data_IF_648731231845
#
_entry.id   IF_648731231845
#
_cell.length_a   1.000
_cell.length_b   1.000
_cell.length_c   1.000
_cell.angle_alpha   90.00
_cell.angle_beta   90.00
_cell.angle_gamma   90.00
#
_symmetry.space_group_name_H-M   'P 1'
#
loop_
_entity.id
_entity.type
_entity.pdbx_description
1 polymer ?
#
# COMPACT_ATOMS: atom_id res chain seq x y z
N UNK A 1 0.22 13.58 -4.96
CA UNK A 1 1.21 12.29 -4.66
C UNK A 1 2.26 12.40 -3.40
N UNK A 2 1.74 10.97 -3.13
CA UNK A 2 2.36 10.73 -1.86
C UNK A 2 3.09 9.29 -1.75
N UNK A 3 4.52 9.17 -1.64
CA UNK A 3 5.13 8.12 -2.03
C UNK A 3 6.28 7.28 -0.83
N UNK A 4 6.37 6.14 -0.60
CA UNK A 4 7.76 5.56 0.08
C UNK A 4 8.97 5.42 -1.16
N UNK A 5 10.01 5.74 -0.19
CA UNK A 5 11.13 5.29 -1.33
C UNK A 5 12.11 4.73 -0.61
N UNK A 6 12.47 3.78 -0.94
CA UNK A 6 14.10 2.70 -0.85
C UNK A 6 14.79 3.85 -1.47
N UNK A 7 16.33 2.92 -1.32
CA UNK A 7 17.62 3.50 -2.02
C UNK A 7 17.75 2.97 -2.86
N UNK A 8 18.95 3.08 -3.59
CA UNK A 8 19.41 2.69 -4.88
C UNK A 8 20.60 1.62 -4.62
N UNK A 9 21.21 1.41 -3.45
CA UNK A 9 22.39 1.35 -2.71
C UNK A 9 22.37 1.24 -1.36
N UNK A 10 23.11 0.61 -0.46
CA UNK A 10 23.49 0.55 1.19
C UNK A 10 22.96 1.49 1.81
N UNK A 11 24.07 2.15 1.22
CA UNK A 11 24.05 3.87 1.84
C UNK A 11 22.81 4.96 1.36
N UNK A 12 22.49 4.63 0.71
CA UNK A 12 20.82 5.32 0.51
C UNK A 12 19.58 4.78 0.83
N UNK A 13 20.27 3.38 0.98
CA UNK A 13 18.44 2.39 2.07
C UNK A 13 18.85 2.87 3.80
N UNK A 14 19.90 3.23 4.05
CA UNK A 14 20.28 3.37 5.50
C UNK A 14 20.06 4.78 5.40
N UNK A 15 20.02 5.36 4.62
CA UNK A 15 19.57 7.23 4.86
C UNK A 15 18.16 7.48 4.46
N UNK A 16 17.15 6.57 3.95
CA UNK A 16 16.04 6.39 3.15
C UNK A 16 15.12 5.54 4.83
N UNK A 17 15.70 4.81 5.75
CA UNK A 17 15.46 4.11 6.26
C UNK A 17 14.83 2.62 5.84
N UNK A 18 15.30 2.43 4.62
CA UNK A 18 14.65 0.94 4.05
C UNK A 18 13.58 1.27 3.15
N UNK A 19 12.80 2.97 3.42
CA UNK A 19 11.62 2.85 3.14
C UNK A 19 10.34 2.92 4.06
N UNK A 20 11.24 2.59 4.89
CA UNK A 20 10.76 2.61 6.91
C UNK A 20 9.36 3.89 7.20
N UNK A 21 8.52 4.31 6.83
CA UNK A 21 8.45 5.75 7.74
C UNK A 21 8.50 5.27 9.23
N UNK A 22 8.93 6.80 9.49
CA UNK A 22 8.89 7.11 11.02
C UNK A 22 7.17 7.94 11.14
N UNK A 23 6.67 8.36 12.23
CA UNK A 23 5.65 8.59 12.42
C UNK A 23 5.10 10.08 11.77
N UNK A 24 6.44 11.20 11.86
CA UNK A 24 6.52 12.21 11.16
C UNK A 24 6.12 12.02 9.75
N UNK A 25 6.66 10.93 8.89
CA UNK A 25 6.03 10.48 7.75
C UNK A 25 4.64 10.30 7.75
N UNK A 26 4.17 9.67 8.55
CA UNK A 26 2.38 9.60 8.20
C UNK A 26 1.78 10.82 8.50
N UNK A 27 2.19 11.51 9.63
CA UNK A 27 1.57 12.52 9.61
C UNK A 27 1.93 13.55 8.83
N UNK A 28 2.66 13.58 8.19
CA UNK A 28 3.31 13.99 6.68
C UNK A 28 2.39 13.94 5.75
N UNK A 29 2.29 12.85 5.52
CA UNK A 29 1.18 12.60 4.59
C UNK A 29 -0.11 12.76 4.75
N UNK A 30 -0.98 12.42 5.96
CA UNK A 30 -2.38 13.23 6.62
C UNK A 30 -2.25 14.60 5.98
N UNK A 31 -1.42 15.36 6.33
CA UNK A 31 -1.43 16.64 5.94
C UNK A 31 -1.78 16.91 4.62
N UNK A 32 -0.77 16.51 3.34
CA UNK A 32 -0.71 16.64 2.27
C UNK A 32 -1.89 16.25 1.76
N UNK A 33 -2.71 14.69 2.30
CA UNK A 33 -4.04 14.28 2.18
C UNK A 33 -5.05 15.15 2.39
N UNK A 34 -5.09 15.82 3.21
CA UNK A 34 -6.21 17.11 3.93
C UNK A 34 -5.96 18.08 3.15
N UNK A 35 -4.74 18.29 2.21
CA UNK A 35 -4.84 19.25 1.19
C UNK A 35 -5.05 19.21 0.16
N UNK A 36 -5.22 17.76 -0.37
CA UNK A 36 -5.64 17.70 -1.87
C UNK A 36 -6.82 17.31 -1.24
N UNK A 37 -7.40 17.11 -0.45
CA UNK A 37 -9.27 16.89 -0.56
C UNK A 37 -9.72 18.33 -0.27
N UNK A 38 -8.97 19.24 0.33
CA UNK A 38 -9.38 20.94 0.33
C UNK A 38 -9.58 21.38 -0.92
N UNK A 39 -8.49 21.16 -1.97
CA UNK A 39 -8.71 21.38 -3.38
C UNK A 39 -9.27 20.31 -4.22
N UNK A 40 -9.77 19.72 -3.52
CA UNK A 40 -10.42 18.67 -4.46
C UNK A 40 -10.12 17.65 -5.84
N UNK A 41 -8.41 17.27 -5.01
CA UNK A 41 -7.50 16.56 -6.06
C UNK A 41 -7.21 15.25 -5.49
N UNK A 42 -7.21 14.72 -6.62
CA UNK A 42 -7.50 12.77 -6.41
C UNK A 42 -6.25 12.67 -6.22
N UNK A 43 -5.60 11.77 -4.53
CA UNK A 43 -4.75 11.42 -3.98
C UNK A 43 -4.08 10.17 -4.98
N UNK A 44 -3.07 10.15 -4.50
CA UNK A 44 -1.97 8.87 -5.38
C UNK A 44 -1.14 8.11 -4.58
N UNK A 45 -1.05 7.06 -4.23
CA UNK A 45 -0.08 6.69 -2.75
C UNK A 45 0.79 5.75 -3.91
N UNK A 46 2.19 5.82 -3.40
CA UNK A 46 3.02 4.65 -4.11
C UNK A 46 3.74 3.95 -2.80
N UNK A 47 3.38 2.76 -2.73
CA UNK A 47 3.63 1.80 -1.80
C UNK A 47 5.05 0.83 -2.23
N UNK A 48 5.84 1.46 -1.53
CA UNK A 48 6.87 0.86 -1.19
C UNK A 48 8.17 0.86 -0.27
N UNK A 49 7.35 -0.40 1.01
CA UNK A 49 8.06 -0.43 2.44
C UNK A 49 8.21 -1.66 2.73
N UNK A 50 8.97 -2.08 3.24
CA UNK A 50 8.79 -3.78 3.86
C UNK A 50 8.28 -3.59 5.97
N UNK A 51 7.55 -2.38 6.03
CA UNK A 51 7.14 -2.24 7.58
C UNK A 51 7.17 -0.71 7.75
N UNK A 52 6.48 -0.50 8.93
CA UNK A 52 7.02 0.76 9.59
C UNK A 52 8.33 0.97 10.43
N UNK A 53 8.63 1.92 10.91
CA UNK A 53 9.85 1.86 11.38
C UNK A 53 9.15 1.17 12.75
N UNK A 54 10.30 -0.07 13.09
CA UNK A 54 9.87 -0.64 14.55
C UNK A 54 10.91 -0.02 15.50
N UNK A 55 11.51 1.16 15.20
CA UNK A 55 12.51 1.44 16.63
C UNK A 55 11.78 2.63 17.82
N UNK A 56 12.76 2.06 18.52
CA UNK A 56 12.42 3.01 19.81
C UNK A 56 11.48 4.27 20.11
N UNK A 57 12.67 4.98 19.16
CA UNK A 57 12.11 6.30 19.01
C UNK A 57 10.49 6.88 18.24
N UNK A 58 10.77 5.40 17.05
CA UNK A 58 9.03 5.73 16.29
C UNK A 58 8.33 5.87 17.33
N UNK A 59 8.49 4.44 18.24
CA UNK A 59 7.03 3.96 18.86
C UNK A 59 6.74 4.95 20.39
N UNK A 60 7.95 5.66 20.96
CA UNK A 60 7.84 6.85 22.05
C UNK A 60 7.01 8.06 21.18
N UNK A 61 7.42 8.25 19.94
CA UNK A 61 6.70 9.07 19.32
C UNK A 61 5.94 9.17 18.41
N UNK A 62 4.55 7.83 19.19
CA UNK A 62 3.28 7.10 18.62
C UNK A 62 3.51 7.10 17.07
N UNK A 63 4.00 6.08 17.00
CA UNK A 63 4.31 5.23 15.61
C UNK A 63 2.65 4.51 15.10
N UNK A 64 2.06 3.59 16.17
CA UNK A 64 0.68 2.79 16.26
C UNK A 64 0.11 3.96 16.31
N UNK A 65 -0.15 5.09 16.41
CA UNK A 65 -1.18 6.28 16.75
C UNK A 65 -1.04 7.02 15.66
N UNK A 66 0.11 7.19 14.75
CA UNK A 66 0.28 7.72 13.62
C UNK A 66 -0.70 7.10 12.54
N UNK A 67 -0.68 5.90 12.15
CA UNK A 67 -0.62 4.73 11.28
C UNK A 67 -2.24 4.87 11.97
N UNK A 68 -2.74 4.85 12.69
CA UNK A 68 -3.87 4.12 12.72
C UNK A 68 -5.20 5.82 12.73
N UNK A 69 -4.47 6.48 13.06
CA UNK A 69 -4.74 8.11 12.90
C UNK A 69 -5.10 7.96 11.44
N UNK A 70 -3.96 7.62 10.55
CA UNK A 70 -4.43 7.86 8.97
C UNK A 70 -5.37 6.88 8.39
N UNK A 71 -5.52 5.53 8.87
CA UNK A 71 -6.64 5.01 8.44
C UNK A 71 -7.80 5.60 8.56
N UNK A 72 -7.87 6.10 9.96
CA UNK A 72 -9.53 6.76 10.68
C UNK A 72 -9.57 7.64 9.78
N UNK A 73 -8.49 8.77 9.45
CA UNK A 73 -8.70 9.88 8.37
C UNK A 73 -8.61 10.03 6.91
N UNK A 74 -8.35 8.53 6.50
CA UNK A 74 -8.52 8.11 4.96
C UNK A 74 -9.78 7.47 5.18
N UNK A 75 -10.03 7.08 5.75
CA UNK A 75 -11.45 6.50 5.56
C UNK A 75 -12.57 7.70 5.50
N UNK A 76 -12.31 8.46 5.96
CA UNK A 76 -13.60 10.21 5.50
C UNK A 76 -13.06 10.69 4.58
N UNK A 77 -11.89 10.99 3.98
CA UNK A 77 -11.41 11.81 3.01
C UNK A 77 -12.40 11.74 1.67
N UNK A 78 -12.66 13.38 1.89
CA UNK A 78 -13.75 13.84 0.52
C UNK A 78 -13.11 13.70 -0.93
N UNK A 79 -12.22 12.79 -1.29
CA UNK A 79 -11.66 13.04 -2.73
C UNK A 79 -10.90 11.49 -2.91
N UNK A 80 -11.28 11.16 -4.09
CA UNK A 80 -10.67 9.33 -4.30
C UNK A 80 -9.07 9.55 -4.04
N UNK A 81 -9.11 8.13 -4.00
CA UNK A 81 -7.74 7.83 -3.22
C UNK A 81 -7.22 7.01 -4.18
N UNK A 82 -6.20 6.78 -4.82
CA UNK A 82 -6.02 5.35 -5.93
C UNK A 82 -4.59 5.00 -5.11
N UNK A 83 -4.32 3.96 -4.77
CA UNK A 83 -3.10 3.04 -4.11
C UNK A 83 -2.66 2.40 -5.09
N UNK A 84 -0.93 2.76 -5.19
CA UNK A 84 -0.57 1.12 -6.33
C UNK A 84 0.63 0.86 -5.21
N UNK A 85 0.80 -0.38 -5.43
CA UNK A 85 2.41 -0.87 -4.94
C UNK A 85 3.16 -1.24 -5.82
N UNK A 86 3.96 -0.32 -5.72
CA UNK A 86 5.28 -0.61 -6.83
C UNK A 86 6.27 -1.47 -6.43
N UNK A 87 6.30 -1.90 -5.00
CA UNK A 87 7.53 -3.34 -4.72
C UNK A 87 6.88 -3.79 -3.60
N UNK A 88 7.34 -3.65 -2.13
CA UNK A 88 6.71 -4.19 -1.41
C UNK A 88 5.95 -3.41 0.03
N UNK A 89 4.48 -4.36 0.09
CA UNK A 89 3.25 -4.00 0.53
C UNK A 89 3.51 -4.34 1.93
N UNK A 90 4.43 -4.25 2.83
CA UNK A 90 4.34 -4.72 4.30
C UNK A 90 3.58 -3.90 5.66
N UNK A 91 2.71 -5.04 6.17
CA UNK A 91 1.74 -4.15 7.46
C UNK A 91 1.54 -3.33 7.54
N UNK A 92 1.83 -2.71 8.73
CA UNK A 92 1.04 -0.96 9.05
C UNK A 92 1.83 -0.18 8.32
N UNK A 93 3.08 0.04 8.01
CA UNK A 93 3.73 0.71 7.23
C UNK A 93 3.02 1.04 5.87
N UNK A 94 2.65 -0.21 5.21
CA UNK A 94 1.83 0.06 3.72
C UNK A 94 0.26 0.75 3.79
N UNK A 95 -0.50 -0.19 5.00
CA UNK A 95 -1.74 0.21 5.59
C UNK A 95 -1.50 1.88 6.21
N UNK A 96 -0.85 2.03 6.60
CA UNK A 96 -1.09 3.85 6.83
C UNK A 96 -0.70 5.05 5.70
N UNK A 97 -1.05 4.43 4.06
CA UNK A 97 -1.30 5.45 3.25
C UNK A 97 -1.64 4.65 2.31
N UNK A 98 -2.27 3.09 2.43
CA UNK A 98 -2.95 2.30 1.47
C UNK A 98 -4.11 2.42 1.65
N UNK A 99 -5.10 2.52 2.45
CA UNK A 99 -6.63 2.76 2.32
C UNK A 99 -7.21 3.71 1.49
N UNK A 100 -7.83 2.88 0.38
CA UNK A 100 -8.27 3.90 -0.77
C UNK A 100 -9.26 2.83 -1.72
N UNK A 101 -10.28 3.70 -2.92
CA UNK A 101 -10.58 3.72 -3.43
C UNK A 101 -10.64 2.49 -4.31
N UNK A 102 -9.55 2.57 -5.13
CA UNK A 102 -8.90 1.29 -5.52
C UNK A 102 -7.43 1.31 -5.30
N UNK A 103 -6.71 -0.38 -5.26
CA UNK A 103 -5.63 -0.68 -5.17
C UNK A 103 -5.26 -1.16 -6.46
N UNK A 104 -4.28 -0.84 -7.26
CA UNK A 104 -3.62 -1.32 -8.29
C UNK A 104 -1.79 -1.84 -7.79
N UNK A 105 -1.38 -2.65 -7.87
CA UNK A 105 -0.25 -3.29 -7.90
C UNK A 105 0.37 -4.10 -9.41
N UNK A 106 1.83 -3.51 -9.19
CA UNK A 106 2.93 -4.29 -9.90
C UNK A 106 2.96 -5.88 -10.26
N UNK A 107 3.24 -5.94 -11.24
CA UNK A 107 2.71 -7.82 -11.36
C UNK A 107 4.17 -8.66 -10.86
N UNK A 108 5.38 -7.77 -9.99
CA UNK A 108 5.77 -8.64 -9.40
C UNK A 108 6.59 -7.76 -8.01
N UNK A 109 5.02 -7.18 -7.54
CA UNK A 109 5.25 -6.96 -6.20
C UNK A 109 4.69 -8.28 -5.23
N UNK A 110 4.20 -7.57 -3.91
CA UNK A 110 3.41 -8.06 -3.06
C UNK A 110 3.17 -7.32 -1.65
N UNK A 111 2.05 -7.62 -1.24
CA UNK A 111 1.34 -7.12 -0.30
C UNK A 111 0.39 -7.76 0.76
N UNK A 112 1.25 -7.42 2.08
CA UNK A 112 0.74 -8.68 3.40
C UNK A 112 0.84 -7.91 5.01
N UNK A 113 -0.11 -8.65 5.23
CA UNK A 113 0.28 -7.89 6.76
C UNK A 113 2.16 -8.38 7.56
N UNK A 114 2.20 -9.41 7.35
CA UNK A 114 3.79 -9.89 7.65
C UNK A 114 4.87 -10.08 6.46
N UNK A 115 6.11 -10.41 6.60
CA UNK A 115 6.90 -11.01 5.66
C UNK A 115 6.80 -12.98 5.99
N UNK A 116 7.12 -13.62 4.69
CA UNK A 116 6.86 -15.13 5.32
C UNK A 116 7.59 -15.47 6.41
N UNK A 117 9.14 -14.98 6.54
CA UNK A 117 10.19 -15.50 7.64
C UNK A 117 9.03 -14.87 9.10
N UNK A 118 8.91 -13.94 9.08
CA UNK A 118 8.07 -12.96 10.14
C UNK A 118 6.72 -14.34 10.51
N UNK A 119 6.16 -14.29 9.59
CA UNK A 119 4.85 -15.72 9.67
C UNK A 119 5.54 -17.15 9.96
N UNK A 120 6.43 -17.04 9.54
CA UNK A 120 7.10 -18.79 9.83
C UNK A 120 7.67 -18.85 10.98
N UNK A 121 7.90 -17.68 11.20
CA UNK A 121 8.75 -17.49 12.86
C UNK A 121 7.68 -17.33 13.88
N UNK A 122 6.42 -17.01 13.53
CA UNK A 122 5.79 -17.07 14.89
C UNK A 122 4.93 -18.47 14.50
N UNK A 123 4.70 -18.82 13.66
CA UNK A 123 3.48 -20.35 13.48
C UNK A 123 4.18 -21.36 13.89
N UNK A 124 5.52 -21.34 13.05
CA UNK A 124 6.25 -22.77 13.04
C UNK A 124 7.32 -22.55 14.09
N UNK A 125 7.89 -21.55 14.71
CA UNK A 125 8.86 -21.22 15.24
C UNK A 125 10.39 -21.74 14.64
N UNK A 126 10.50 -21.59 13.25
CA UNK A 126 11.11 -21.99 12.12
C UNK A 126 10.87 -20.94 10.84
N UNK A 127 11.91 -19.95 10.51
CA UNK A 127 12.26 -19.13 10.15
C UNK A 127 11.95 -19.90 8.21
N UNK A 128 12.79 -20.99 8.36
CA UNK A 128 12.99 -22.29 7.68
C UNK A 128 11.65 -22.31 6.40
N UNK A 129 10.52 -21.97 7.05
CA UNK A 129 9.27 -22.56 6.70
C UNK A 129 8.76 -21.27 5.83
N UNK A 130 9.80 -20.13 5.53
CA UNK A 130 8.89 -19.28 5.32
C UNK A 130 8.29 -19.77 3.47
N UNK A 131 8.69 -20.55 2.19
CA UNK A 131 8.01 -20.23 1.25
C UNK A 131 6.35 -21.03 1.87
N UNK A 132 6.68 -22.24 2.92
CA UNK A 132 4.99 -22.32 2.68
C UNK A 132 4.36 -21.38 3.83
N UNK A 133 4.70 -20.31 4.80
CA UNK A 133 3.92 -19.44 4.74
C UNK A 133 3.97 -18.29 3.74
N UNK A 134 4.75 -18.18 2.75
CA UNK A 134 4.32 -17.63 1.23
C UNK A 134 3.07 -17.82 0.53
N UNK A 135 3.07 -18.76 0.81
CA UNK A 135 2.25 -20.10 0.02
C UNK A 135 0.72 -19.61 0.86
N UNK A 136 0.71 -19.68 2.06
CA UNK A 136 -0.63 -19.89 2.66
C UNK A 136 -0.69 -18.25 3.05
N UNK A 137 -0.04 -17.23 2.61
CA UNK A 137 -0.57 -15.44 3.04
C UNK A 137 -0.91 -14.89 1.78
N UNK A 138 -1.01 -16.12 0.58
CA UNK A 138 -1.74 -15.43 -0.85
C UNK A 138 -1.31 -13.84 -0.77
N UNK A 139 -0.01 -13.01 -1.21
CA UNK A 139 0.93 -12.32 -0.80
C UNK A 139 0.98 -11.48 -2.16
N UNK A 140 0.67 -12.42 -3.44
CA UNK A 140 0.85 -12.35 -4.84
C UNK A 140 -0.14 -11.28 -5.28
N UNK A 141 0.06 -10.13 -6.42
CA UNK A 141 -0.85 -9.42 -6.64
C UNK A 141 -1.99 -10.26 -7.83
N UNK A 142 -1.92 -11.24 -7.84
CA UNK A 142 -2.66 -12.49 -8.48
C UNK A 142 -3.81 -13.11 -7.28
N UNK A 143 -3.00 -13.58 -6.42
CA UNK A 143 -3.40 -14.05 -5.06
C UNK A 143 -4.70 -12.86 -4.43
N UNK A 144 -4.34 -11.63 -4.32
CA UNK A 144 -4.64 -10.42 -3.83
C UNK A 144 -6.35 -9.70 -5.14
N UNK A 145 -5.53 -10.11 -6.29
CA UNK A 145 -7.48 -10.44 -6.79
C UNK A 145 -8.33 -11.40 -6.78
N UNK A 146 -8.07 -12.61 -6.76
CA UNK A 146 -9.09 -13.44 -6.16
C UNK A 146 -9.76 -13.65 -4.91
N UNK A 147 -9.39 -11.86 -4.03
CA UNK A 147 -9.51 -12.11 -2.52
C UNK A 147 -10.25 -10.88 -2.49
N UNK A 148 -10.54 -9.99 -3.78
CA UNK A 148 -10.98 -8.47 -4.06
C UNK A 148 -10.06 -7.46 -3.38
N UNK A 149 -9.04 -7.87 -2.99
CA UNK A 149 -8.36 -6.79 -2.20
C UNK A 149 -7.08 -6.03 -3.20
N UNK A 150 -7.31 -6.68 -4.34
CA UNK A 150 -6.39 -5.81 -5.71
C UNK A 150 -7.12 -5.65 -6.79
N UNK A 151 -7.37 -4.47 -7.22
CA UNK A 151 -8.15 -4.07 -8.37
C UNK A 151 -8.09 -4.27 -9.54
N UNK A 152 -6.26 -4.11 -9.87
CA UNK A 152 -6.07 -4.12 -11.21
C UNK A 152 -4.59 -4.84 -10.81
N UNK A 153 -4.07 -5.77 -11.86
CA UNK A 153 -1.90 -5.58 -11.89
C UNK A 153 -1.73 -5.25 -13.13
N UNK A 154 -0.68 -4.22 -12.85
CA UNK A 154 -0.19 -3.71 -14.17
C UNK A 154 1.29 -4.57 -14.46
N UNK A 155 1.45 -4.98 -15.60
CA UNK A 155 2.39 -5.87 -16.34
C UNK A 155 3.99 -4.93 -16.33
N UNK A 156 4.95 -5.49 -16.48
CA UNK A 156 6.00 -4.76 -16.22
C UNK A 156 6.86 -5.55 -17.88
N UNK A 157 7.21 -4.56 -18.11
CA UNK A 157 8.43 -4.95 -19.24
C UNK A 157 9.19 -6.28 -18.70
N UNK A 158 9.40 -6.89 -19.81
CA UNK A 158 10.09 -8.13 -20.00
C UNK A 158 11.93 -7.95 -19.24
N UNK A 159 11.71 -8.39 -17.73
CA UNK A 159 12.76 -8.25 -17.39
C UNK A 159 13.08 -7.28 -15.93
N UNK A 160 11.39 -6.95 -15.56
CA UNK A 160 11.24 -6.14 -14.17
C UNK A 160 11.17 -4.81 -14.62
N UNK A 161 10.86 -3.99 -14.01
CA UNK A 161 10.30 -2.30 -13.78
C UNK A 161 11.79 -1.67 -13.15
N UNK A 162 12.51 -1.74 -12.33
CA UNK A 162 13.54 -1.79 -12.01
C UNK A 162 14.82 -1.73 -13.45
N UNK A 163 14.83 -2.85 -14.15
CA UNK A 163 15.56 -2.49 -16.10
C UNK A 163 14.96 -1.44 -16.84
N UNK A 164 13.49 -1.14 -16.79
CA UNK A 164 13.16 -0.18 -17.36
C UNK A 164 12.24 0.91 -16.77
N UNK A 165 12.93 1.22 -16.07
CA UNK A 165 12.81 2.69 -15.35
C UNK A 165 11.75 3.92 -16.38
N UNK A 166 11.76 4.15 -17.50
CA UNK A 166 10.99 4.91 -18.39
C UNK A 166 9.89 4.58 -18.65
N UNK A 167 10.16 3.34 -19.45
CA UNK A 167 8.56 2.26 -19.91
C UNK A 167 7.90 1.77 -19.01
N UNK A 168 8.37 1.42 -17.54
CA UNK A 168 7.57 1.05 -16.56
C UNK A 168 6.47 2.43 -15.75
N UNK A 169 7.50 3.60 -15.97
CA UNK A 169 6.96 4.92 -15.32
C UNK A 169 5.68 5.60 -16.35
N UNK A 170 6.17 4.97 -17.46
CA UNK A 170 4.49 5.78 -18.40
C UNK A 170 4.17 4.36 -19.29
N UNK A 171 3.88 3.42 -18.26
CA UNK A 171 2.87 2.53 -18.46
C UNK A 171 1.98 2.71 -17.63
N UNK A 172 2.67 3.05 -15.85
CA UNK A 172 2.35 3.66 -14.81
C UNK A 172 1.19 5.03 -14.50
N UNK A 173 1.76 5.80 -15.07
CA UNK A 173 1.40 7.18 -15.76
C UNK A 173 -0.13 6.89 -16.45
N UNK A 174 0.18 6.12 -17.84
CA UNK A 174 -1.30 5.96 -18.37
C UNK A 174 -1.92 4.71 -17.75
N UNK A 175 -1.89 3.89 -16.78
CA UNK A 175 -2.85 3.26 -16.19
C UNK A 175 -3.29 4.40 -15.12
N UNK A 176 -2.75 5.21 -14.00
CA UNK A 176 -3.20 5.80 -13.14
C UNK A 176 -4.14 7.08 -13.51
N UNK A 177 -3.63 7.66 -15.17
CA UNK A 177 -4.30 8.70 -15.62
C UNK A 177 -6.31 8.15 -15.58
N UNK A 178 -5.71 6.69 -15.85
CA UNK A 178 -6.86 5.93 -16.85
C UNK A 178 -8.15 5.68 -15.55
N UNK A 179 -7.32 5.58 -14.71
CA UNK A 179 -8.05 5.11 -13.29
C UNK A 179 -8.66 6.01 -12.46
N UNK A 180 -7.93 7.14 -12.55
CA UNK A 180 -8.10 8.28 -12.11
C UNK A 180 -9.45 9.14 -12.92
N UNK A 181 -9.76 9.04 -13.83
CA UNK A 181 -10.58 9.12 -15.12
C UNK A 181 -12.30 8.05 -14.71
N UNK A 182 -11.67 7.33 -14.45
CA UNK A 182 -12.74 6.37 -14.13
C UNK A 182 -13.59 6.35 -12.88
N UNK A 183 -12.69 6.61 -11.93
CA UNK A 183 -12.80 6.72 -10.59
C UNK A 183 -13.48 7.81 -9.92
N UNK A 184 -13.39 9.04 -11.49
CA UNK A 184 -14.34 10.48 -11.47
C UNK A 184 -15.83 10.71 -11.72
N UNK A 185 -15.58 9.19 -12.94
CA UNK A 185 -17.12 8.93 -13.48
C UNK A 185 -17.99 8.68 -12.44
N UNK A 186 -17.42 7.35 -11.86
CA UNK A 186 -18.01 6.29 -11.53
C UNK A 186 -18.17 6.25 -9.72
N UNK A 187 -17.56 7.32 -9.28
CA UNK A 187 -17.65 7.58 -7.97
C UNK A 187 -18.59 9.05 -7.61
N UNK A 188 -19.68 9.21 -7.85
CA UNK A 188 -20.33 10.22 -7.35
C UNK A 188 -20.31 10.66 -5.99
N UNK A 189 -21.33 11.07 -5.42
CA UNK A 189 -21.09 11.89 -4.37
C UNK A 189 -21.14 11.13 -2.81
N UNK A 190 -21.39 9.80 -3.55
CA UNK A 190 -21.40 8.55 -2.36
C UNK A 190 -20.28 7.92 -2.61
N UNK A 191 -19.05 8.22 -2.71
CA UNK A 191 -17.90 7.66 -2.88
C UNK A 191 -17.14 7.14 -1.41
N UNK A 192 -18.10 8.25 -0.23
CA UNK A 192 -17.17 6.99 1.01
C UNK A 192 -17.84 6.29 1.00
N UNK A 193 -19.63 6.14 0.83
CA UNK A 193 -19.95 4.99 1.15
C UNK A 193 -19.09 4.19 0.46
N UNK A 194 -18.83 3.84 -1.02
CA UNK A 194 -18.07 2.66 -1.59
C UNK A 194 -16.91 2.57 -0.99
N UNK A 195 -16.08 3.42 -0.45
CA UNK A 195 -14.80 3.05 -0.07
C UNK A 195 -15.36 2.20 1.55
N UNK A 196 -16.05 2.52 2.11
CA UNK A 196 -16.25 1.63 3.39
C UNK A 196 -16.66 0.31 2.86
N UNK A 197 -17.35 0.38 1.77
CA UNK A 197 -18.56 -0.87 1.89
C UNK A 197 -17.18 -2.00 1.19
N UNK A 198 -16.63 -1.54 0.41
CA UNK A 198 -15.64 -2.00 -0.11
C UNK A 198 -14.62 -3.11 0.84
N UNK A 199 -14.45 -2.49 2.02
CA UNK A 199 -13.42 -2.89 3.01
C UNK A 199 -14.66 -4.12 3.73
N UNK A 200 -15.61 -3.82 3.77
CA UNK A 200 -17.15 -4.48 4.84
C UNK A 200 -17.12 -5.73 4.33
N UNK A 201 -16.84 -6.17 2.76
CA UNK A 201 -17.03 -7.17 1.92
C UNK A 201 -15.69 -8.02 2.05
N UNK A 202 -14.89 -7.53 2.30
CA UNK A 202 -13.49 -8.26 2.48
C UNK A 202 -12.99 -9.18 3.36
N UNK A 203 -13.13 -10.51 3.30
CA UNK A 203 -12.88 -11.72 4.06
C UNK A 203 -14.39 -12.79 4.05
N UNK A 204 -13.98 -14.18 4.20
CA UNK A 204 -15.12 -15.14 3.99
C UNK A 204 -15.54 -15.38 5.46
N UNK A 205 -16.46 -14.99 5.77
CA UNK A 205 -17.39 -16.08 7.28
C UNK A 205 -18.91 -16.98 6.83
N UNK A 206 -18.64 -17.80 7.88
CA UNK A 206 -19.55 -18.82 7.78
C UNK A 206 -20.27 -17.89 9.12
N UNK A 207 -21.74 -18.28 9.17
CA UNK A 207 -22.62 -18.10 10.67
C UNK A 207 -22.90 -19.56 10.70
N UNK A 208 -22.71 -20.11 11.87
CA UNK A 208 -23.17 -21.32 12.69
C UNK A 208 -25.19 -21.33 12.99
#
# INVERSE_FOLDING_TARGET
>A
IIGQQKGRNTKDNIFRNFGMMKPEGYRKALRVMKLAEKFKLPIITLIDTPGADPGIGAEERGQGYAIANNLFEMASIKTQILSVVIGEGASGGALGIGLCDKMIMLEHTWFSVISPEGCASILWKDSSKAPEAAKSLKLTPKDLMEHDICNMVVYEPSGGAHRHFDKTANILKDTILSEIKDLKKNLNDDFLNYRVSRYDKLGVFREN
#
